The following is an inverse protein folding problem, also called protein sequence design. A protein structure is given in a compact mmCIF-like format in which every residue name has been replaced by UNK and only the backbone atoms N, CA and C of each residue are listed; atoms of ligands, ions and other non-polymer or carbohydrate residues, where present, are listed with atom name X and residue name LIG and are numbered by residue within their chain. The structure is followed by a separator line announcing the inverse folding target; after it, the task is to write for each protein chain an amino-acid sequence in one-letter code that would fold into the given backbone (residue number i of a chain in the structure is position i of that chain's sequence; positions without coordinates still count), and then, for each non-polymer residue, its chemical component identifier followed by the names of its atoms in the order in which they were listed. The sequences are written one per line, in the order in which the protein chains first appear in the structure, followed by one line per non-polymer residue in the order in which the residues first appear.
data_IF_000965960949
#
_entry.id   IF_000965960949
#
_cell.length_a   1.000
_cell.length_b   1.000
_cell.length_c   1.000
_cell.angle_alpha   90.00
_cell.angle_beta   90.00
_cell.angle_gamma   90.00
#
_symmetry.space_group_name_H-M   'P 1'
#
loop_
_entity.id
_entity.type
_entity.pdbx_description
1 polymer ?
#
# COMPACT_ATOMS: atom_id res chain seq x y z
N UNK A 1 0.41 4.45 6.00
CA UNK A 1 0.89 3.11 4.95
C UNK A 1 -0.20 3.26 3.41
N UNK A 2 -1.02 3.67 3.73
CA UNK A 2 -2.03 3.63 2.34
C UNK A 2 -1.91 4.96 1.96
N UNK A 3 -1.35 5.88 2.70
CA UNK A 3 -0.97 7.25 2.36
C UNK A 3 0.40 7.82 1.42
N UNK A 4 1.30 6.98 2.17
CA UNK A 4 2.44 6.45 1.28
C UNK A 4 2.13 5.97 -0.29
N UNK A 5 1.58 5.02 -0.14
CA UNK A 5 1.00 5.00 -1.35
C UNK A 5 0.29 5.32 -2.11
N UNK A 6 -0.36 6.36 -1.89
CA UNK A 6 -1.26 6.89 -2.57
C UNK A 6 -0.10 8.29 -3.63
N UNK A 7 0.74 8.46 -2.44
CA UNK A 7 1.83 9.66 -2.78
C UNK A 7 2.11 9.63 -3.72
N UNK A 8 2.81 8.05 -3.58
CA UNK A 8 4.03 7.50 -4.42
C UNK A 8 2.70 7.56 -5.75
N UNK A 9 2.23 6.69 -5.68
CA UNK A 9 1.34 6.70 -7.10
C UNK A 9 0.25 8.32 -7.86
N UNK A 10 0.66 9.09 -6.93
CA UNK A 10 0.52 10.77 -7.52
C UNK A 10 2.00 11.08 -8.15
N UNK A 11 2.98 10.58 -7.49
CA UNK A 11 4.43 11.31 -8.67
C UNK A 11 4.27 10.33 -9.26
N UNK A 12 4.44 8.84 -9.38
CA UNK A 12 4.31 8.56 -11.12
C UNK A 12 2.93 8.58 -11.97
N UNK A 13 2.47 9.68 -11.79
CA UNK A 13 1.76 10.38 -12.59
C UNK A 13 -0.09 9.28 -12.61
N UNK A 14 0.28 8.06 -12.16
CA UNK A 14 -0.89 7.33 -12.35
C UNK A 14 -2.63 8.35 -11.46
N UNK A 15 -2.17 8.87 -10.55
CA UNK A 15 -3.11 9.45 -9.64
C UNK A 15 -2.97 11.34 -9.83
N UNK A 16 -2.22 11.83 -10.74
CA UNK A 16 -1.83 13.18 -11.00
C UNK A 16 -3.13 13.84 -11.41
N UNK A 17 -4.04 13.53 -12.29
CA UNK A 17 -5.13 14.54 -12.39
C UNK A 17 -6.20 14.10 -11.79
N UNK A 18 -6.12 13.19 -10.90
CA UNK A 18 -7.42 13.15 -10.15
C UNK A 18 -8.48 12.25 -11.05
N UNK A 19 -8.09 12.04 -12.17
CA UNK A 19 -9.46 10.93 -12.85
C UNK A 19 -9.38 9.42 -12.73
N UNK A 20 -8.31 9.07 -12.16
CA UNK A 20 -8.41 7.21 -11.89
C UNK A 20 -7.98 7.30 -10.16
N UNK A 21 -8.42 6.42 -9.55
CA UNK A 21 -8.87 6.09 -8.35
C UNK A 21 -7.70 5.45 -7.86
N UNK A 22 -6.73 5.28 -6.68
CA UNK A 22 -5.63 4.53 -6.40
C UNK A 22 -6.09 2.34 -6.65
N UNK A 23 -7.43 2.30 -7.19
CA UNK A 23 -7.49 0.72 -6.87
C UNK A 23 -7.96 0.44 -8.90
N UNK A 24 -7.80 1.20 -9.83
CA UNK A 24 -7.28 1.59 -10.61
C UNK A 24 -6.07 1.52 -11.09
N UNK A 25 -5.10 2.31 -10.76
CA UNK A 25 -3.93 2.46 -10.56
C UNK A 25 -3.67 0.83 -9.84
N UNK A 26 -3.66 0.58 -9.19
CA UNK A 26 -3.13 -0.68 -8.99
C UNK A 26 -3.43 -1.74 -9.47
N UNK A 27 -4.49 -1.85 -10.44
CA UNK A 27 -4.73 -2.58 -11.62
C UNK A 27 -3.76 -2.67 -12.54
N UNK A 28 -3.28 -1.73 -13.44
CA UNK A 28 -2.78 -1.09 -14.41
C UNK A 28 -0.19 -2.47 -14.27
N UNK A 29 -0.28 -2.60 -14.87
CA UNK A 29 0.91 -3.22 -15.02
C UNK A 29 1.63 -2.36 -15.71
N UNK A 30 1.58 -1.12 -16.23
CA UNK A 30 2.73 0.04 -16.08
C UNK A 30 3.14 0.01 -15.05
N UNK A 31 2.11 0.59 -13.67
CA UNK A 31 2.56 1.33 -12.69
C UNK A 31 3.12 -0.14 -11.52
N UNK A 32 3.13 -1.61 -12.11
CA UNK A 32 3.02 -2.38 -11.24
C UNK A 32 4.71 -2.45 -10.52
N UNK A 33 5.98 -2.28 -11.03
CA UNK A 33 7.03 -1.83 -10.79
C UNK A 33 7.60 -1.23 -9.81
N UNK A 34 6.52 0.31 -10.19
CA UNK A 34 6.53 1.49 -9.16
C UNK A 34 6.15 1.03 -7.86
N UNK A 35 6.57 1.62 -6.35
CA UNK A 35 5.61 1.83 -5.37
C UNK A 35 5.79 0.50 -4.65
N UNK A 36 6.77 -1.02 -5.58
CA UNK A 36 6.33 -2.37 -5.29
C UNK A 36 6.33 -2.82 -3.56
N UNK A 37 7.07 -2.12 -2.51
CA UNK A 37 7.15 -2.43 -1.54
C UNK A 37 5.98 -1.53 -0.28
N UNK A 38 5.68 -0.72 -0.99
CA UNK A 38 4.66 0.16 -0.59
C UNK A 38 3.21 -0.51 -1.80
N UNK A 39 2.95 -1.39 -2.30
CA UNK A 39 1.83 -1.94 -2.64
C UNK A 39 1.82 -3.25 -1.67
N UNK A 40 2.85 -3.62 -1.54
CA UNK A 40 3.37 -5.11 -0.59
C UNK A 40 2.79 -5.03 0.68
N UNK A 41 3.06 -4.28 1.03
CA UNK A 41 3.06 -3.58 2.66
C UNK A 41 1.38 -3.06 3.10
N UNK A 42 0.73 -2.63 1.36
CA UNK A 42 -0.88 -2.37 1.78
C UNK A 42 -1.40 -3.38 1.36
N UNK A 43 -1.21 -4.63 0.56
CA UNK A 43 -1.70 -5.50 0.60
C UNK A 43 -1.86 -6.49 1.76
N UNK A 44 -0.66 -6.39 2.27
CA UNK A 44 -0.78 -7.01 3.54
C UNK A 44 -1.72 -6.34 4.97
N UNK A 45 -1.65 -4.77 4.58
CA UNK A 45 -2.19 -4.48 5.95
C UNK A 45 -3.51 -4.66 5.25
N UNK A 46 -4.08 -4.82 3.84
CA UNK A 46 -5.58 -5.18 3.97
C UNK A 46 -6.09 -6.32 4.38
N UNK A 47 -5.04 -7.77 3.57
CA UNK A 47 -5.51 -8.99 4.28
C UNK A 47 -5.11 -9.05 5.54
N UNK A 48 -4.67 -8.64 6.39
CA UNK A 48 -4.33 -8.28 7.97
C UNK A 48 -5.78 -8.03 8.49
N UNK A 49 -6.32 -6.96 8.12
CA UNK A 49 -7.64 -6.62 8.33
C UNK A 49 -8.87 -7.76 8.18
N UNK A 50 -8.32 -8.47 7.07
CA UNK A 50 -9.44 -9.95 7.27
C UNK A 50 -9.13 -10.76 7.64
N UNK A 51 -7.86 -11.06 7.94
CA UNK A 51 -7.26 -12.83 8.37
C UNK A 51 -7.38 -12.43 10.55
N UNK A 52 -8.48 -12.73 10.76
CA UNK A 52 -8.73 -12.89 11.99
C UNK A 52 -7.75 -12.79 12.54
N UNK A 53 -6.90 -14.46 12.61
CA UNK A 53 -5.47 -14.23 12.90
C UNK A 53 -4.58 -13.53 13.16
N UNK A 54 -4.16 -12.78 12.54
CA UNK A 54 -3.20 -11.60 12.62
C UNK A 54 -3.85 -10.12 13.05
N UNK A 55 -5.50 -9.83 13.07
CA UNK A 55 -6.08 -9.57 14.17
C UNK A 55 -5.86 -9.46 15.35
N UNK A 56 -5.66 -10.85 15.79
CA UNK A 56 -6.12 -11.49 17.12
C UNK A 56 -4.68 -11.43 17.72
N UNK A 57 -3.83 -11.81 17.12
CA UNK A 57 -2.63 -12.54 17.52
C UNK A 57 -1.19 -11.29 16.91
N UNK A 58 -1.79 -9.97 16.18
CA UNK A 58 -0.60 -9.64 15.61
C UNK A 58 -0.40 -9.77 14.24
N UNK A 59 0.34 -9.06 13.49
CA UNK A 59 1.42 -9.75 12.42
C UNK A 59 2.33 -10.35 12.47
N UNK A 60 2.52 -11.56 11.63
CA UNK A 60 4.05 -11.97 12.40
C UNK A 60 5.30 -11.42 11.45
N UNK A 61 5.86 -10.73 12.71
CA UNK A 61 7.23 -10.10 11.75
C UNK A 61 7.19 -9.01 11.99
N UNK A 62 6.50 -8.21 13.00
CA UNK A 62 6.14 -6.76 13.02
C UNK A 62 7.51 -5.88 12.71
N UNK A 63 7.23 -5.42 11.40
CA UNK A 63 7.72 -4.35 11.38
C UNK A 63 7.32 -2.94 11.54
N UNK A 64 7.25 -2.38 12.72
CA UNK A 64 7.18 -1.19 13.50
C UNK A 64 8.42 -0.44 13.10
N UNK A 65 8.60 0.03 11.58
CA UNK A 65 9.19 1.07 11.37
C UNK A 65 8.41 2.09 12.09
N UNK A 66 9.30 2.47 13.17
CA UNK A 66 9.12 4.00 14.06
C UNK A 66 9.96 4.67 12.74
N UNK A 67 9.39 5.70 12.26
CA UNK A 67 9.94 6.42 11.94
C UNK A 67 9.57 7.82 12.50
N UNK A 68 9.74 8.06 13.61
CA UNK A 68 10.02 9.57 14.65
C UNK A 68 11.66 9.55 14.58
N UNK A 69 12.15 10.43 13.34
CA UNK A 69 12.81 11.33 13.33
C UNK A 69 12.49 11.54 11.89
#
# INVERSE_FOLDING_TARGET
MAEALRDCMVEEECMSDGTRTLKQCLRMKEFAHECRELRYAYFECKRGQLDMRTRIRGPKGGVTRTENQ
#
